data_IF_370998423544
#
_entry.id   IF_370998423544
#
_cell.length_a   1.000
_cell.length_b   1.000
_cell.length_c   1.000
_cell.angle_alpha   90.00
_cell.angle_beta   90.00
_cell.angle_gamma   90.00
#
_symmetry.space_group_name_H-M   'P 1'
#
loop_
_entity.id
_entity.type
_entity.pdbx_description
1 polymer ?
#
# COMPACT_ATOMS: atom_id res chain seq x y z
N UNK A 1 -2.61 -16.69 6.82
CA UNK A 1 -2.53 -15.73 7.63
C UNK A 1 -2.98 -14.01 7.28
N UNK A 2 -3.31 -12.72 8.57
CA UNK A 2 -3.84 -11.76 8.28
C UNK A 2 -2.52 -10.89 8.11
N UNK A 3 -2.29 -10.46 6.40
CA UNK A 3 -1.79 -9.30 6.18
C UNK A 3 -2.08 -7.73 6.48
N UNK A 4 -1.91 -6.80 6.40
CA UNK A 4 -2.10 -5.33 6.43
C UNK A 4 -1.44 -4.98 4.82
N UNK A 5 -2.16 -4.08 4.26
CA UNK A 5 -1.49 -3.29 2.96
C UNK A 5 -1.93 -2.12 3.84
N UNK A 6 -0.79 -0.73 3.50
CA UNK A 6 -0.79 0.46 3.65
C UNK A 6 0.21 0.80 2.06
N UNK A 7 -1.31 2.02 1.73
CA UNK A 7 -0.60 2.59 0.98
C UNK A 7 -0.31 3.99 1.09
N UNK A 8 0.30 4.37 0.86
CA UNK A 8 1.72 5.61 1.24
C UNK A 8 0.99 7.07 0.18
N UNK A 9 0.39 6.66 -0.70
CA UNK A 9 0.28 7.99 -1.27
C UNK A 9 -0.99 8.23 -2.19
N UNK A 10 -1.79 9.29 -1.95
CA UNK A 10 -2.64 9.81 -3.41
C UNK A 10 -2.70 9.17 -4.38
N UNK A 11 -1.11 9.61 -4.77
CA UNK A 11 -0.80 9.94 -6.11
C UNK A 11 -0.40 8.14 -7.02
N UNK A 12 -0.59 7.30 -6.04
CA UNK A 12 -0.70 5.93 -6.68
C UNK A 12 -1.86 5.53 -6.97
N UNK A 13 -3.05 5.74 -6.02
CA UNK A 13 -4.12 5.09 -5.94
C UNK A 13 -5.10 6.34 -7.17
N UNK A 14 -4.53 7.39 -7.36
CA UNK A 14 -5.21 8.54 -8.09
C UNK A 14 -5.48 8.41 -9.56
N UNK A 15 -4.14 7.84 -10.28
CA UNK A 15 -4.83 7.52 -11.70
C UNK A 15 -5.90 7.03 -11.75
N UNK A 16 -7.22 7.73 -12.78
CA UNK A 16 -8.01 6.96 -13.18
C UNK A 16 -8.01 6.00 -14.24
N UNK A 17 -6.83 6.15 -14.80
CA UNK A 17 -6.49 4.61 -15.65
C UNK A 17 -6.39 3.60 -15.05
N UNK A 18 -6.09 3.93 -13.87
CA UNK A 18 -5.20 2.61 -12.78
C UNK A 18 -6.57 1.92 -12.41
N UNK A 19 -7.92 2.57 -11.73
CA UNK A 19 -8.87 2.66 -11.26
C UNK A 19 -9.62 0.92 -11.04
N UNK A 20 -9.79 0.39 -12.17
CA UNK A 20 -10.39 -0.74 -12.08
C UNK A 20 -9.59 -1.97 -11.60
N UNK A 21 -7.84 -1.81 -12.15
CA UNK A 21 -7.17 -2.56 -11.39
C UNK A 21 -6.83 -2.28 -9.99
N UNK A 22 -7.32 -1.39 -9.95
CA UNK A 22 -6.75 -0.85 -7.96
C UNK A 22 -8.32 -1.88 -7.34
N UNK A 23 -9.49 -1.67 -8.05
CA UNK A 23 -10.74 -2.05 -7.36
C UNK A 23 -10.65 -3.29 -7.46
N UNK A 24 -10.05 -4.39 -8.21
CA UNK A 24 -9.96 -5.83 -8.58
C UNK A 24 -8.90 -5.85 -7.22
N UNK A 25 -7.57 -5.20 -7.28
CA UNK A 25 -6.96 -5.84 -5.98
C UNK A 25 -7.24 -5.42 -4.73
N UNK A 26 -8.07 -4.44 -4.13
CA UNK A 26 -9.17 -4.42 -3.04
C UNK A 26 -10.38 -5.72 -2.81
N UNK A 27 -11.00 -5.26 -4.21
CA UNK A 27 -11.56 -6.81 -4.02
C UNK A 27 -10.91 -8.05 -3.60
N UNK A 28 -10.14 -8.78 -3.79
CA UNK A 28 -8.86 -9.57 -3.56
C UNK A 28 -8.35 -9.54 -2.52
N UNK A 29 -7.73 -8.83 -1.99
CA UNK A 29 -7.41 -8.26 -0.81
C UNK A 29 -8.83 -9.00 0.09
N UNK A 30 -9.98 -7.82 0.30
CA UNK A 30 -11.47 -7.87 0.93
C UNK A 30 -11.81 -9.70 1.15
N UNK A 31 -11.62 -10.03 -0.06
CA UNK A 31 -11.87 -11.93 -0.13
C UNK A 31 -11.05 -12.45 0.38
N UNK A 32 -9.83 -12.18 0.97
CA UNK A 32 -9.22 -12.71 1.50
C UNK A 32 -8.95 -12.48 2.79
N UNK A 33 -9.64 -11.53 3.83
CA UNK A 33 -9.77 -10.37 5.18
C UNK A 33 -8.43 -10.69 5.32
N UNK A 34 -7.68 -9.80 4.01
CA UNK A 34 -7.13 -8.62 4.45
C UNK A 34 -7.32 -7.41 5.08
N UNK A 35 -6.34 -6.95 5.74
CA UNK A 35 -6.63 -5.51 6.25
C UNK A 35 -5.73 -4.85 5.34
N UNK A 36 -6.69 -3.24 4.87
CA UNK A 36 -6.42 -2.83 4.08
C UNK A 36 -6.30 -1.09 4.11
N UNK A 37 -5.49 -0.53 4.83
CA UNK A 37 -5.11 1.29 5.02
C UNK A 37 -4.68 2.22 4.32
N UNK A 38 -5.24 3.47 4.40
CA UNK A 38 -4.37 4.39 3.33
C UNK A 38 -3.61 5.97 4.05
N UNK A 39 -2.65 6.44 4.00
CA UNK A 39 -2.07 7.44 4.65
C UNK A 39 -2.53 8.70 3.80
N UNK A 40 -3.09 9.82 4.18
CA UNK A 40 -3.41 10.63 2.91
C UNK A 40 -2.87 12.05 4.36
N UNK A 41 -2.16 12.36 3.17
CA UNK A 41 -1.27 13.89 3.07
C UNK A 41 -2.16 14.70 3.04
N UNK A 42 -3.29 14.78 1.98
CA UNK A 42 -4.01 16.22 1.64
C UNK A 42 -5.43 15.47 1.71
N UNK A 43 -5.96 16.25 2.68
CA UNK A 43 -7.43 16.37 3.12
C UNK A 43 -8.29 16.18 2.03
N UNK A 44 -8.61 17.65 0.94
CA UNK A 44 -9.12 17.79 0.13
C UNK A 44 -9.01 16.48 -1.29
N UNK A 45 -7.73 16.04 -1.13
CA UNK A 45 -7.36 15.15 -2.16
C UNK A 45 -8.34 13.37 -1.62
N UNK A 46 -8.49 13.26 -0.10
CA UNK A 46 -8.67 12.77 0.23
C UNK A 46 -10.37 12.54 0.20
N UNK A 47 -10.85 13.56 0.35
CA UNK A 47 -12.45 13.62 0.54
C UNK A 47 -12.30 13.04 -1.05
N UNK A 48 -12.34 13.82 -2.19
CA UNK A 48 -12.46 13.72 -3.89
C UNK A 48 -12.17 12.04 -3.78
N UNK A 49 -11.01 11.11 -3.38
CA UNK A 49 -10.75 9.62 -3.87
C UNK A 49 -11.80 8.99 -3.01
N UNK A 50 -12.19 9.55 -1.54
CA UNK A 50 -13.50 8.60 -0.74
C UNK A 50 -14.31 8.50 -1.69
N UNK A 51 -14.93 9.62 -2.11
CA UNK A 51 -16.33 10.09 -2.35
C UNK A 51 -16.26 9.88 -3.80
N UNK A 52 -15.54 9.58 -4.86
CA UNK A 52 -15.83 9.88 -6.37
C UNK A 52 -15.53 8.36 -6.42
N UNK A 53 -14.99 7.50 -5.90
CA UNK A 53 -14.12 6.55 -6.20
C UNK A 53 -14.93 5.05 -5.47
N UNK A 54 -15.51 5.04 -3.97
CA UNK A 54 -16.18 4.73 -3.51
C UNK A 54 -15.32 3.67 -2.57
N UNK A 55 -13.64 3.67 -2.39
CA UNK A 55 -12.74 3.32 -2.30
C UNK A 55 -12.67 3.57 -0.15
N UNK A 56 -13.66 4.26 -0.07
CA UNK A 56 -13.77 4.35 1.68
C UNK A 56 -14.54 2.97 2.14
N UNK A 57 -15.41 1.97 1.28
CA UNK A 57 -15.77 1.14 1.71
C UNK A 57 -14.95 -0.02 1.41
N UNK A 58 -13.86 -0.01 1.14
CA UNK A 58 -12.29 -0.85 1.36
C UNK A 58 -11.19 -0.47 2.75
N UNK A 59 -11.49 0.20 2.94
CA UNK A 59 -10.46 1.01 3.98
C UNK A 59 -10.99 0.64 5.37
N UNK A 60 -9.91 -0.35 5.81
CA UNK A 60 -10.38 -0.66 7.35
C UNK A 60 -9.94 0.45 8.08
N UNK A 61 -8.77 1.36 7.95
CA UNK A 61 -8.60 2.29 8.39
C UNK A 61 -8.04 3.25 7.58
N UNK A 62 -7.55 4.57 7.73
CA UNK A 62 -7.03 5.72 7.14
C UNK A 62 -6.46 6.67 8.69
N UNK A 63 -4.92 7.33 7.84
CA UNK A 63 -4.38 7.81 9.26
C UNK A 63 -3.75 9.11 8.42
N UNK A 64 -4.02 10.53 9.00
CA UNK A 64 -3.51 11.87 8.10
C UNK A 64 -2.23 11.63 8.36
N UNK A 65 -1.87 11.75 7.29
CA UNK A 65 0.12 11.96 6.90
C UNK A 65 0.62 13.06 7.72
N UNK A 66 1.66 13.74 8.04
CA UNK A 66 1.77 14.57 9.02
C UNK A 66 3.10 15.47 7.94
N UNK A 67 4.10 15.06 7.67
CA UNK A 67 4.55 15.61 6.41
C UNK A 67 4.68 15.03 5.23
N UNK A 68 4.62 15.07 3.59
CA UNK A 68 4.58 14.71 2.59
C UNK A 68 5.65 14.05 2.28
N UNK A 69 6.08 12.97 2.15
CA UNK A 69 7.16 11.85 2.12
C UNK A 69 8.42 11.26 3.09
N UNK A 70 7.14 11.72 4.23
CA UNK A 70 7.36 10.71 6.10
C UNK A 70 6.76 9.27 6.01
N UNK A 71 7.18 8.68 6.49
CA UNK A 71 6.28 7.38 7.35
C UNK A 71 5.54 8.53 8.75
N UNK A 72 4.47 9.12 9.21
CA UNK A 72 3.48 9.08 9.99
C UNK A 72 3.84 8.64 11.25
N UNK A 73 4.27 8.80 12.68
CA UNK A 73 4.59 8.54 13.73
C UNK A 73 3.24 7.54 14.09
N UNK A 74 2.05 8.35 14.02
CA UNK A 74 0.49 7.39 14.22
C UNK A 74 0.26 6.17 13.34
N UNK A 75 0.78 6.13 12.38
CA UNK A 75 0.40 4.65 11.91
C UNK A 75 1.39 3.77 12.63
N UNK A 76 2.62 4.01 12.99
CA UNK A 76 3.96 3.27 13.33
C UNK A 76 3.00 2.59 14.74
N UNK A 77 2.47 3.85 15.61
CA UNK A 77 1.87 3.41 16.58
C UNK A 77 0.93 2.45 16.55
N UNK A 78 0.24 3.16 15.90
CA UNK A 78 -1.28 2.31 15.16
C UNK A 78 -0.60 0.74 14.93
N UNK A 79 -0.27 0.43 14.29
CA UNK A 79 0.64 -0.91 13.39
C UNK A 79 1.28 -1.64 14.55
N UNK A 80 2.02 -1.47 15.49
CA UNK A 80 3.21 -1.46 16.18
C UNK A 80 3.50 -3.43 16.36
N UNK A 81 2.33 -3.92 16.88
CA UNK A 81 1.72 -5.22 16.68
C UNK A 81 2.63 -6.00 15.74
N UNK A 82 1.87 -5.86 14.23
CA UNK A 82 1.49 -6.01 12.88
C UNK A 82 3.14 -5.90 12.73
N UNK A 83 3.50 -4.43 13.03
CA UNK A 83 4.96 -4.42 12.76
C UNK A 83 6.39 -5.51 13.16
N UNK A 84 5.57 -5.67 14.83
CA UNK A 84 7.04 -6.61 15.41
C UNK A 84 6.63 -8.55 14.49
N UNK A 85 5.83 -8.80 13.85
CA UNK A 85 5.34 -9.93 13.18
C UNK A 85 5.63 -9.68 11.82
N UNK A 86 6.38 -8.36 11.04
CA UNK A 86 6.48 -8.20 9.80
C UNK A 86 5.30 -8.33 9.15
N UNK A 87 4.23 -8.31 9.59
CA UNK A 87 2.93 -8.67 8.79
C UNK A 87 2.22 -7.24 7.88
N UNK A 88 2.90 -6.39 7.70
CA UNK A 88 2.33 -5.17 7.25
C UNK A 88 2.89 -4.32 5.75
N UNK A 89 2.69 -4.46 4.46
CA UNK A 89 3.15 -4.52 3.38
C UNK A 89 3.13 -2.57 3.66
N UNK A 90 3.98 -2.23 3.10
CA UNK A 90 3.84 -0.87 2.53
C UNK A 90 4.23 -0.36 1.07
N UNK A 91 3.38 0.15 0.49
CA UNK A 91 3.11 0.10 -0.64
C UNK A 91 3.46 2.02 -0.95
N UNK A 92 4.48 2.35 -1.73
CA UNK A 92 5.19 3.84 -1.93
C UNK A 92 5.48 3.96 -3.54
N UNK A 93 5.75 4.41 -4.04
CA UNK A 93 6.26 5.34 -5.64
C UNK A 93 7.78 5.82 -4.78
N UNK A 94 8.22 6.25 -3.38
CA UNK A 94 8.76 7.17 -2.67
C UNK A 94 9.87 5.98 -2.41
N UNK A 95 11.22 5.58 -2.77
CA UNK A 95 12.22 5.29 -2.64
C UNK A 95 12.55 5.42 -1.03
N UNK A 96 12.87 6.65 -1.01
CA UNK A 96 12.96 7.07 0.51
C UNK A 96 11.94 6.57 1.56
N UNK A 97 11.02 6.78 1.74
CA UNK A 97 9.88 6.00 1.92
C UNK A 97 10.08 4.69 2.57
N UNK A 98 10.27 4.08 1.42
CA UNK A 98 10.34 2.57 1.36
C UNK A 98 11.32 2.38 2.07
N UNK A 99 12.45 2.98 2.11
CA UNK A 99 13.77 2.89 3.17
C UNK A 99 13.50 3.30 4.68
N UNK A 100 12.54 4.03 5.21
CA UNK A 100 12.11 4.35 6.22
C UNK A 100 11.06 3.13 6.64
N UNK A 101 10.48 2.95 5.92
CA UNK A 101 9.23 1.94 5.94
C UNK A 101 10.07 0.38 6.56
N UNK A 102 11.07 0.05 5.85
CA UNK A 102 11.70 -1.17 6.24
C UNK A 102 12.53 -1.02 7.49
N UNK A 103 13.26 0.28 7.78
CA UNK A 103 13.95 0.18 9.00
C UNK A 103 12.75 0.30 9.79
N UNK A 104 11.76 0.45 10.25
CA UNK A 104 10.16 0.86 11.09
C UNK A 104 9.77 -0.46 11.29
N UNK A 105 10.08 -1.85 10.20
CA UNK A 105 9.61 -2.81 10.17
C UNK A 105 8.69 -3.46 9.54
N UNK A 106 8.14 -2.20 8.74
CA UNK A 106 7.16 -2.93 7.30
C UNK A 106 8.24 -4.24 6.39
N UNK A 107 7.20 -4.77 5.25
CA UNK A 107 7.65 -5.32 3.97
C UNK A 107 7.65 -3.71 3.30
N UNK A 108 9.09 -3.45 2.82
CA UNK A 108 8.59 -2.16 1.27
C UNK A 108 7.87 -3.01 0.14
N UNK A 109 7.11 -2.58 -0.74
CA UNK A 109 6.82 -2.56 -1.67
C UNK A 109 6.59 -1.07 -2.88
N UNK A 110 8.01 -1.35 -4.24
CA UNK A 110 7.54 -0.26 -4.74
C UNK A 110 6.44 -0.54 -6.12
N UNK A 111 6.24 0.24 -6.21
CA UNK A 111 5.39 0.55 -7.30
C UNK A 111 4.92 1.98 -8.07
N UNK A 112 6.23 1.72 -9.37
CA UNK A 112 6.30 2.79 -10.26
C UNK A 112 6.54 2.17 -11.48
N UNK A 113 5.78 3.06 -12.56
CA UNK A 113 6.23 2.82 -14.25
C UNK A 113 7.61 2.40 -14.51
N UNK A 114 8.27 3.32 -13.97
CA UNK A 114 10.23 2.73 -14.78
C UNK A 114 10.74 2.04 -13.43
N UNK A 115 10.39 1.00 -12.28
CA UNK A 115 11.18 0.38 -11.26
C UNK A 115 12.31 -0.39 -12.15
N UNK A 116 11.95 -0.38 -13.32
CA UNK A 116 12.69 -1.36 -14.09
C UNK A 116 14.82 -0.60 -14.27
N UNK A 117 14.43 0.60 -14.19
CA UNK A 117 15.79 1.37 -13.78
C UNK A 117 16.35 1.74 -13.07
N UNK A 118 15.87 1.04 -11.52
CA UNK A 118 16.08 1.38 -10.41
C UNK A 118 16.64 0.28 -9.57
N UNK A 119 18.00 -0.19 -8.93
CA UNK A 119 18.03 -1.37 -8.36
C UNK A 119 17.62 -1.08 -7.05
N UNK A 120 16.48 -1.51 -6.62
CA UNK A 120 15.65 -1.52 -6.03
C UNK A 120 15.81 -2.47 -5.10
N UNK A 121 16.19 -2.48 -3.36
CA UNK A 121 16.41 -4.27 -3.00
C UNK A 121 14.82 -4.00 -1.88
N UNK A 122 14.16 -4.04 -2.59
CA UNK A 122 12.55 -4.93 -2.29
C UNK A 122 11.63 -5.41 -3.23
N UNK A 123 10.53 -5.66 -3.28
CA UNK A 123 9.58 -6.14 -4.61
C UNK A 123 9.25 -4.82 -5.00
N UNK A 124 8.88 -4.89 -6.87
CA UNK A 124 8.79 -3.83 -7.68
C UNK A 124 7.45 -4.31 -8.20
N UNK A 125 6.90 -3.48 -8.49
CA UNK A 125 5.90 -3.84 -9.52
C UNK A 125 5.98 -2.69 -10.36
N UNK A 126 5.48 -2.85 -11.71
CA UNK A 126 5.21 -1.25 -12.72
C UNK A 126 3.98 -0.57 -12.13
N UNK A 127 2.80 -1.51 -12.06
CA UNK A 127 1.61 -0.84 -11.84
C UNK A 127 0.85 -2.10 -10.83
N UNK A 128 -0.60 -1.67 -10.86
CA UNK A 128 -1.01 -2.42 -10.01
C UNK A 128 -2.03 -3.93 -10.25
N UNK A 129 -1.75 -4.24 -11.58
CA UNK A 129 -2.09 -5.51 -12.47
C UNK A 129 -0.82 -6.49 -12.04
N UNK A 130 0.48 -6.14 -12.19
CA UNK A 130 1.73 -6.70 -11.66
C UNK A 130 1.71 -6.75 -10.20
N UNK A 131 1.16 -6.04 -9.48
CA UNK A 131 1.13 -6.41 -8.02
C UNK A 131 0.33 -6.81 -7.44
N UNK A 132 -1.26 -7.07 -8.29
CA UNK A 132 -2.50 -7.84 -7.64
C UNK A 132 -1.83 -9.58 -8.19
N UNK A 133 -0.99 -9.78 -9.72
CA UNK A 133 -1.06 -11.19 -9.66
C UNK A 133 0.10 -11.48 -8.78
N UNK A 134 1.60 -10.57 -8.55
CA UNK A 134 2.24 -10.86 -7.37
C UNK A 134 2.31 -11.26 -6.14
N UNK A 135 0.79 -10.46 -5.47
CA UNK A 135 0.51 -10.57 -4.07
C UNK A 135 -0.63 -12.26 -4.25
N UNK A 136 -0.90 -12.75 -5.69
CA UNK A 136 -1.49 -13.80 -5.65
C UNK A 136 -0.57 -15.23 -5.91
N UNK A 137 0.97 -14.74 -6.69
CA UNK A 137 2.22 -15.74 -7.08
C UNK A 137 2.61 -16.20 -5.34
N UNK A 138 2.83 -14.82 -4.44
CA UNK A 138 3.74 -14.84 -3.60
C UNK A 138 3.03 -15.91 -2.52
N UNK A 139 1.81 -16.17 -2.90
CA UNK A 139 0.44 -17.05 -1.65
C UNK A 139 0.44 -18.10 -2.06
N UNK A 140 1.01 -18.48 -4.02
CA UNK A 140 0.75 -19.96 -4.12
C UNK A 140 2.49 -20.85 -3.82
N UNK A 141 3.37 -19.51 -3.47
CA UNK A 141 4.77 -19.93 -3.10
C UNK A 141 4.87 -20.52 -1.78
N UNK A 142 3.64 -19.98 -0.94
CA UNK A 142 4.22 -20.19 0.44
C UNK A 142 2.79 -21.69 0.77
N UNK A 143 2.43 -21.98 -0.44
CA UNK A 143 1.08 -23.22 0.04
C UNK A 143 2.41 -24.46 -0.49
N UNK A 144 3.22 -24.51 -1.48
CA UNK A 144 3.85 -25.46 -1.99
C UNK A 144 5.03 -25.65 -0.92
#
# INVERSE_FOLDING_TARGET
MIETFVFSSESIFLREEDQENVQQLLDYLKSRNQQIGMVFYDQALMNQVLLEHHLADYLDFSINGEDAGTICNGLVDFLKVELSHQKVNFISNSLEQLAEAKALGFKPIYIAEDCDKETVPCQTFRDFNQFHIGVIENRFEKLM
#
